data_IF_113616161459
#
_entry.id   IF_113616161459
#
_cell.length_a   1.000
_cell.length_b   1.000
_cell.length_c   1.000
_cell.angle_alpha   90.00
_cell.angle_beta   90.00
_cell.angle_gamma   90.00
#
_symmetry.space_group_name_H-M   'P 1'
#
loop_
_entity.id
_entity.type
_entity.pdbx_description
1 polymer ?
#
# COMPACT_ATOMS: atom_id res chain seq x y z
N UNK A 1 12.49 -5.18 6.49
CA UNK A 1 12.62 -3.92 6.01
C UNK A 1 13.93 -3.72 6.43
N UNK A 2 14.63 -3.59 4.87
CA UNK A 2 15.94 -3.01 4.66
C UNK A 2 16.43 -1.83 5.74
N UNK A 3 18.33 -2.00 5.48
CA UNK A 3 18.37 -0.70 6.40
C UNK A 3 18.27 0.53 5.52
N UNK A 4 18.11 0.29 4.46
CA UNK A 4 18.22 1.93 3.76
C UNK A 4 16.99 2.48 3.65
N UNK A 5 15.67 1.71 3.89
CA UNK A 5 14.43 2.05 4.29
C UNK A 5 14.05 2.53 5.55
N UNK A 6 14.45 2.21 6.16
CA UNK A 6 14.57 3.05 7.86
C UNK A 6 15.00 4.45 7.56
N UNK A 7 16.18 4.69 7.00
CA UNK A 7 16.09 6.28 6.42
C UNK A 7 15.22 6.83 5.66
N UNK A 8 14.84 6.09 4.64
CA UNK A 8 13.42 6.95 3.65
C UNK A 8 12.22 7.28 4.75
N UNK A 9 11.96 6.15 5.78
CA UNK A 9 11.03 5.99 6.52
C UNK A 9 11.07 7.10 7.35
N UNK A 10 12.37 7.45 7.94
CA UNK A 10 12.74 8.54 8.95
C UNK A 10 13.04 9.83 8.41
N UNK A 11 13.34 9.75 6.83
CA UNK A 11 13.38 11.35 6.69
C UNK A 11 11.78 11.46 5.86
N UNK A 12 10.90 10.57 5.52
CA UNK A 12 9.62 11.10 5.47
C UNK A 12 8.89 11.12 6.84
N UNK A 13 9.35 10.55 7.82
CA UNK A 13 8.64 11.08 9.31
C UNK A 13 9.29 12.73 9.27
N UNK A 14 10.34 12.83 9.21
CA UNK A 14 11.21 14.05 9.53
C UNK A 14 9.94 15.22 8.77
N UNK A 15 9.66 14.44 7.35
CA UNK A 15 9.63 15.89 7.08
C UNK A 15 8.05 16.36 7.21
N UNK A 16 6.99 14.93 7.55
CA UNK A 16 5.53 15.15 7.62
C UNK A 16 4.97 15.26 9.56
N UNK A 17 5.81 14.37 10.25
CA UNK A 17 5.56 13.89 11.41
C UNK A 17 5.10 15.08 12.38
N UNK A 18 6.12 16.13 12.24
CA UNK A 18 6.08 17.47 13.05
C UNK A 18 4.95 18.37 12.89
N UNK A 19 4.25 18.36 11.23
CA UNK A 19 3.35 19.23 11.28
C UNK A 19 1.89 18.72 12.07
N UNK A 20 1.59 17.16 11.37
CA UNK A 20 0.94 16.25 11.99
C UNK A 20 0.87 16.34 13.50
N UNK A 21 1.74 16.38 14.18
CA UNK A 21 2.23 16.40 15.89
C UNK A 21 1.47 17.90 16.34
N UNK A 22 2.00 19.22 15.18
CA UNK A 22 1.70 20.36 15.76
C UNK A 22 -0.05 20.33 15.52
N UNK A 23 -0.95 19.69 14.74
CA UNK A 23 -2.13 19.76 14.28
C UNK A 23 -2.94 19.36 15.38
N UNK A 24 -2.67 18.06 15.55
CA UNK A 24 -2.86 17.26 17.24
C UNK A 24 -2.94 17.67 18.32
N UNK A 25 -1.82 18.68 18.43
CA UNK A 25 -1.83 19.03 19.75
C UNK A 25 -2.54 20.58 19.96
N UNK A 26 -2.92 21.48 18.45
CA UNK A 26 -3.54 22.24 18.46
C UNK A 26 -5.13 22.10 18.48
N UNK A 27 -5.58 20.71 18.49
CA UNK A 27 -6.98 20.26 18.47
C UNK A 27 -6.85 19.73 19.86
N UNK A 28 -6.37 19.24 20.44
CA UNK A 28 -5.92 18.73 21.91
C UNK A 28 -6.29 19.85 22.93
N UNK A 29 -5.38 21.10 22.73
CA UNK A 29 -5.84 22.06 23.54
C UNK A 29 -6.66 22.72 23.52
N UNK A 30 -7.72 22.55 21.92
CA UNK A 30 -9.34 23.55 22.59
C UNK A 30 -9.87 22.21 23.11
N UNK A 31 -10.38 20.78 22.78
CA UNK A 31 -10.68 20.12 23.74
C UNK A 31 -10.14 20.02 25.24
N UNK A 32 -8.83 20.12 25.69
CA UNK A 32 -8.28 19.98 26.82
C UNK A 32 -9.08 21.15 27.78
N UNK A 33 -8.76 23.02 27.16
CA UNK A 33 -9.77 24.14 27.69
C UNK A 33 -11.18 23.62 27.60
N UNK A 34 -11.82 23.10 26.29
CA UNK A 34 -13.34 22.94 26.57
C UNK A 34 -13.91 21.87 27.79
N UNK A 35 -12.79 21.09 28.48
CA UNK A 35 -13.16 20.04 29.20
C UNK A 35 -12.71 20.58 30.69
N UNK A 36 -11.74 22.13 30.37
CA UNK A 36 -11.80 22.11 31.89
C UNK A 36 -12.05 23.50 32.51
N UNK A 37 -12.77 24.00 31.46
CA UNK A 37 -12.93 26.04 31.45
C UNK A 37 -14.91 25.92 31.30
N UNK A 38 -15.20 26.51 31.93
CA UNK A 38 -16.47 26.96 31.55
C UNK A 38 -17.19 27.88 30.44
N UNK A 39 -15.83 28.43 29.68
CA UNK A 39 -15.97 29.48 28.57
C UNK A 39 -15.68 28.04 27.37
N UNK A 40 -16.34 27.71 26.15
CA UNK A 40 -16.04 26.89 25.34
C UNK A 40 -15.68 27.41 24.30
N UNK A 41 -14.57 27.12 23.65
CA UNK A 41 -13.76 27.67 22.53
C UNK A 41 -14.35 26.51 21.39
N UNK A 42 -14.48 26.93 20.11
CA UNK A 42 -14.97 26.45 18.97
C UNK A 42 -13.94 24.95 18.69
N UNK A 43 -14.77 24.09 18.20
CA UNK A 43 -13.44 22.69 17.95
C UNK A 43 -13.50 22.62 16.13
N UNK A 44 -14.00 23.38 15.49
CA UNK A 44 -14.37 23.06 14.44
C UNK A 44 -13.17 23.22 13.14
N UNK A 45 -12.51 24.39 13.85
CA UNK A 45 -11.56 24.65 12.72
C UNK A 45 -10.12 24.16 12.90
N UNK A 46 -9.92 23.77 14.23
CA UNK A 46 -8.78 22.92 14.26
C UNK A 46 -9.16 20.99 14.07
N UNK A 47 -10.30 20.78 14.41
CA UNK A 47 -10.79 19.50 13.58
C UNK A 47 -10.50 19.43 12.46
N UNK A 48 -10.80 20.19 11.46
CA UNK A 48 -10.70 20.38 9.76
C UNK A 48 -9.72 20.28 9.53
N UNK A 49 -8.32 21.21 10.07
CA UNK A 49 -6.97 21.55 9.57
C UNK A 49 -6.12 20.10 9.94
N UNK A 50 -6.96 19.00 11.16
CA UNK A 50 -6.06 18.30 11.26
C UNK A 50 -6.66 17.06 10.15
N UNK A 51 -8.23 17.31 10.06
CA UNK A 51 -8.50 15.97 9.13
C UNK A 51 -7.50 16.48 7.79
N UNK A 52 -8.18 17.29 7.55
CA UNK A 52 -7.12 17.89 6.04
C UNK A 52 -6.05 17.32 6.07
N UNK A 53 -5.37 17.97 7.45
CA UNK A 53 -3.54 17.98 7.08
C UNK A 53 -3.21 16.32 6.99
N UNK A 54 -4.11 15.28 7.89
CA UNK A 54 -4.20 13.53 8.03
C UNK A 54 -4.50 13.09 6.37
N UNK A 55 -5.67 13.66 6.14
CA UNK A 55 -5.51 13.16 4.24
C UNK A 55 -5.03 13.86 3.35
N UNK A 56 -4.25 14.71 3.74
CA UNK A 56 -3.14 15.37 2.79
C UNK A 56 -2.01 14.42 3.03
N UNK A 57 -1.63 13.50 4.08
CA UNK A 57 -0.56 13.21 4.14
C UNK A 57 0.15 11.85 3.15
N UNK A 58 0.98 12.30 2.47
CA UNK A 58 1.70 11.27 1.34
C UNK A 58 1.85 9.57 1.77
N UNK A 59 1.03 9.15 2.31
CA UNK A 59 1.10 7.61 2.81
C UNK A 59 1.51 6.59 1.64
N UNK A 60 1.31 7.15 0.52
CA UNK A 60 1.51 6.39 -0.56
C UNK A 60 2.72 6.39 -1.11
N UNK A 61 3.60 7.35 -0.47
CA UNK A 61 5.08 7.28 -1.05
C UNK A 61 6.28 6.04 -0.20
N UNK A 62 5.40 5.94 1.24
CA UNK A 62 5.57 4.75 1.76
C UNK A 62 5.19 3.41 1.38
N UNK A 63 6.51 2.01 1.46
CA UNK A 63 6.43 0.96 1.40
C UNK A 63 5.51 0.13 2.01
N UNK A 64 4.65 -1.16 1.85
CA UNK A 64 4.23 -1.89 2.86
C UNK A 64 4.66 -1.81 4.02
N UNK A 65 6.73 -2.18 3.97
CA UNK A 65 7.33 -2.65 5.13
C UNK A 65 7.38 -1.95 6.37
N UNK A 66 7.38 -0.11 5.49
CA UNK A 66 7.38 1.15 6.30
C UNK A 66 5.94 0.92 6.80
N UNK A 67 5.01 1.11 6.33
CA UNK A 67 3.76 1.53 6.62
C UNK A 67 3.56 -0.07 7.82
N UNK A 68 3.76 -0.72 7.95
CA UNK A 68 3.83 -2.14 8.73
C UNK A 68 4.40 -1.59 10.24
N UNK A 69 5.96 -1.51 9.91
CA UNK A 69 6.47 -0.92 11.06
C UNK A 69 5.99 0.23 12.00
N UNK A 70 5.21 1.18 11.03
CA UNK A 70 4.43 2.19 11.70
C UNK A 70 3.32 2.10 12.39
N UNK A 71 2.71 0.86 12.38
CA UNK A 71 1.79 0.03 12.36
C UNK A 71 2.28 -0.50 14.05
N UNK A 72 3.45 -1.30 13.52
CA UNK A 72 3.90 -1.85 14.75
C UNK A 72 4.28 -0.87 15.80
N UNK A 73 4.66 0.34 15.78
CA UNK A 73 5.52 1.25 16.82
C UNK A 73 4.14 1.75 17.59
N UNK A 74 3.25 1.68 16.55
CA UNK A 74 1.87 2.08 16.80
C UNK A 74 1.22 3.27 16.84
N UNK A 75 1.80 4.15 15.86
CA UNK A 75 1.49 5.49 15.09
C UNK A 75 0.66 5.21 14.02
N UNK A 76 0.68 3.74 13.71
CA UNK A 76 -0.14 3.94 12.01
C UNK A 76 -1.63 4.63 11.88
N UNK A 77 -2.18 4.28 13.13
CA UNK A 77 -3.69 4.69 13.14
C UNK A 77 -3.95 5.82 13.09
N UNK A 78 -2.67 6.86 13.81
CA UNK A 78 -2.95 7.72 14.09
C UNK A 78 -2.34 9.02 12.66
N UNK A 79 -2.23 8.30 11.63
CA UNK A 79 -1.19 8.75 10.52
C UNK A 79 -2.78 8.69 9.14
N UNK A 80 -2.55 9.45 7.49
CA UNK A 80 -3.52 9.20 7.16
C UNK A 80 -5.01 8.92 7.34
N UNK A 81 -5.45 8.59 6.17
CA UNK A 81 -6.98 8.21 6.51
C UNK A 81 -7.59 7.83 7.68
N UNK A 82 -6.46 6.74 7.89
CA UNK A 82 -6.96 6.02 9.36
C UNK A 82 -7.21 7.22 10.61
N UNK A 83 -6.07 8.07 10.61
CA UNK A 83 -5.54 9.73 11.80
C UNK A 83 -6.81 10.20 11.78
N UNK A 84 -7.81 10.04 10.07
CA UNK A 84 -8.69 11.07 10.05
C UNK A 84 -9.39 10.44 10.76
N UNK A 85 -10.12 9.60 10.65
CA UNK A 85 -11.48 8.94 11.03
C UNK A 85 -11.42 8.62 12.34
N UNK A 86 -10.10 8.39 13.19
CA UNK A 86 -9.93 8.24 14.40
C UNK A 86 -10.33 9.67 15.14
N UNK A 87 -9.93 10.98 14.64
CA UNK A 87 -9.81 11.93 14.94
C UNK A 87 -11.65 12.43 15.05
N UNK A 88 -11.97 11.99 13.44
CA UNK A 88 -13.66 12.53 13.28
C UNK A 88 -14.69 11.44 14.21
N UNK A 89 -14.13 10.23 14.72
CA UNK A 89 -14.88 9.31 15.65
C UNK A 89 -14.97 9.58 17.02
N UNK A 90 -13.66 10.06 17.27
CA UNK A 90 -13.33 10.43 18.64
C UNK A 90 -13.83 12.13 19.33
N UNK A 91 -14.00 13.00 18.27
CA UNK A 91 -15.14 14.45 18.19
C UNK A 91 -16.73 14.28 17.89
N UNK A 92 -17.00 13.42 17.09
CA UNK A 92 -18.11 13.91 16.49
C UNK A 92 -19.16 12.71 16.63
N UNK A 93 -18.95 11.48 17.02
CA UNK A 93 -19.93 10.05 16.76
C UNK A 93 -19.62 9.53 18.20
N UNK A 94 -18.97 9.93 19.48
CA UNK A 94 -19.15 9.71 20.22
C UNK A 94 -19.63 10.96 21.01
N UNK A 95 -20.98 10.57 21.89
CA UNK A 95 -21.58 11.30 22.71
C UNK A 95 -20.38 12.83 23.10
N UNK A 96 -20.14 13.75 22.71
CA UNK A 96 -18.95 14.57 22.90
C UNK A 96 -18.95 14.96 24.10
N UNK A 97 -17.54 13.94 24.75
CA UNK A 97 -17.41 14.16 26.01
C UNK A 97 -16.10 14.67 25.85
N UNK A 98 -15.65 16.25 26.25
CA UNK A 98 -14.69 17.04 25.91
C UNK A 98 -13.31 16.32 26.66
N UNK A 99 -13.74 15.74 28.01
CA UNK A 99 -12.65 15.00 28.50
C UNK A 99 -11.82 14.11 28.29
N UNK A 100 -13.09 13.07 27.44
CA UNK A 100 -12.34 11.51 27.22
C UNK A 100 -11.75 11.99 25.92
N UNK A 101 -12.16 12.74 25.02
CA UNK A 101 -11.81 12.95 23.34
C UNK A 101 -10.58 13.56 23.66
N UNK A 102 -10.36 15.02 25.05
CA UNK A 102 -9.05 15.43 25.35
C UNK A 102 -7.79 14.60 25.33
N UNK A 103 -8.16 13.41 26.38
CA UNK A 103 -7.81 12.24 26.64
C UNK A 103 -6.74 11.75 25.59
N UNK A 104 -7.87 11.03 24.87
CA UNK A 104 -7.57 10.06 23.27
C UNK A 104 -6.51 11.16 22.56
N UNK A 105 -6.71 12.60 22.05
CA UNK A 105 -6.45 13.37 21.35
C UNK A 105 -4.84 13.61 22.27
N UNK A 106 -4.89 13.51 23.52
CA UNK A 106 -3.22 13.92 23.99
C UNK A 106 -2.68 12.68 23.86
N UNK A 107 -2.83 11.01 23.71
CA UNK A 107 -2.60 10.03 23.50
C UNK A 107 -2.14 10.30 22.52
N UNK A 108 -2.90 10.17 21.09
CA UNK A 108 -2.24 10.09 19.92
C UNK A 108 -1.00 11.58 19.43
N UNK A 109 -1.42 12.41 19.84
CA UNK A 109 -0.43 13.88 19.95
C UNK A 109 0.80 13.21 20.49
N UNK A 110 0.85 12.50 21.77
CA UNK A 110 2.24 12.31 22.37
C UNK A 110 3.04 10.82 21.64
N UNK A 111 1.98 10.13 20.82
CA UNK A 111 2.51 9.07 20.03
C UNK A 111 3.20 9.59 18.64
N UNK A 112 2.36 10.36 17.95
CA UNK A 112 2.99 10.81 17.34
C UNK A 112 4.11 11.42 17.28
N UNK A 113 4.72 12.70 18.26
CA UNK A 113 5.44 13.29 18.14
C UNK A 113 6.93 12.25 19.23
N UNK A 114 5.98 11.63 19.90
CA UNK A 114 7.52 10.65 20.24
C UNK A 114 8.43 9.84 18.90
N UNK A 115 7.41 9.63 18.02
CA UNK A 115 8.06 8.59 16.78
C UNK A 115 9.05 9.28 16.32
N UNK A 116 8.89 10.87 16.17
CA UNK A 116 10.21 11.35 15.43
C UNK A 116 11.64 11.06 16.16
N UNK A 117 11.80 11.27 17.53
CA UNK A 117 12.69 10.85 18.72
C UNK A 117 13.53 9.57 18.75
N UNK A 118 12.51 8.69 18.47
CA UNK A 118 12.96 7.27 18.39
C UNK A 118 13.46 6.63 16.86
N UNK A 119 12.83 7.46 15.64
CA UNK A 119 13.37 7.48 14.50
C UNK A 119 14.50 7.90 13.97
N UNK A 120 14.98 8.59 14.28
CA UNK A 120 16.27 9.89 14.94
C UNK A 120 17.38 9.18 15.81
N UNK A 121 16.92 8.46 16.46
CA UNK A 121 17.60 8.24 17.49
C UNK A 121 18.20 6.55 16.73
N UNK A 122 17.63 5.78 16.20
CA UNK A 122 17.65 4.91 15.32
C UNK A 122 18.42 4.94 13.87
N UNK A 123 18.02 6.40 13.13
CA UNK A 123 19.11 6.54 12.16
C UNK A 123 20.63 7.07 12.43
N UNK A 124 20.82 7.41 13.86
CA UNK A 124 22.04 8.02 14.64
C UNK A 124 22.61 6.87 14.50
N UNK A 125 22.11 6.06 15.30
CA UNK A 125 22.84 4.54 16.08
C UNK A 125 23.02 3.83 14.91
N UNK A 126 22.34 3.38 12.96
CA UNK A 126 22.69 2.84 11.98
C UNK A 126 23.50 3.72 11.64
N UNK A 127 23.51 4.85 11.08
CA UNK A 127 25.08 5.66 10.86
C UNK A 127 26.13 5.74 12.03
N UNK A 128 26.45 5.71 12.98
CA UNK A 128 27.54 5.41 14.05
C UNK A 128 27.81 3.81 13.68
N UNK A 129 27.11 2.78 13.48
CA UNK A 129 27.43 1.47 13.27
C UNK A 129 27.97 1.09 11.81
N UNK A 130 28.23 2.42 10.73
CA UNK A 130 28.44 2.68 9.10
C UNK A 130 27.31 1.95 8.00
N UNK A 131 26.14 2.41 8.62
CA UNK A 131 25.24 2.48 7.40
C UNK A 131 25.21 3.51 6.84
N UNK A 132 25.17 3.20 5.70
CA UNK A 132 24.79 5.33 5.18
C UNK A 132 23.66 5.15 4.76
N UNK A 133 22.42 6.17 3.99
CA UNK A 133 21.26 6.68 3.36
C UNK A 133 21.51 5.87 1.86
N UNK A 134 22.83 6.01 1.66
CA UNK A 134 22.99 5.56 0.02
C UNK A 134 23.79 4.38 -0.06
N UNK A 135 24.27 3.46 0.99
CA UNK A 135 24.54 2.24 0.73
C UNK A 135 23.69 1.09 0.39
N UNK A 136 22.56 1.27 0.56
CA UNK A 136 21.81 0.12 -0.33
C UNK A 136 22.61 -0.75 -1.83
N UNK A 137 22.93 -1.15 -1.78
CA UNK A 137 23.67 -2.08 -3.34
C UNK A 137 22.21 -2.29 -3.59
N UNK A 138 22.92 -2.81 -5.21
CA UNK A 138 22.14 -2.69 -6.38
C UNK A 138 21.67 -1.56 -6.87
N UNK A 139 22.78 -0.83 -7.82
CA UNK A 139 21.93 0.39 -8.53
C UNK A 139 21.27 -0.74 -9.15
N UNK A 140 19.76 0.32 -8.92
CA UNK A 140 18.47 0.29 -9.80
C UNK A 140 18.79 1.15 -10.90
N UNK A 141 19.51 0.76 -12.23
CA UNK A 141 20.15 1.38 -12.89
C UNK A 141 18.48 2.58 -13.71
N UNK A 142 18.84 3.11 -14.52
CA UNK A 142 17.30 4.04 -14.62
C UNK A 142 16.21 3.41 -15.22
N UNK A 143 16.81 2.74 -16.26
CA UNK A 143 15.98 1.88 -17.14
C UNK A 143 15.64 0.66 -16.33
N UNK A 144 15.23 -0.06 -15.24
CA UNK A 144 15.01 -0.90 -14.35
C UNK A 144 14.56 -0.28 -12.96
N UNK A 145 13.29 -1.49 -12.92
CA UNK A 145 12.66 -1.10 -11.45
C UNK A 145 12.29 -2.75 -10.31
N UNK A 146 12.25 -2.09 -9.06
CA UNK A 146 12.25 -3.14 -8.41
C UNK A 146 11.04 -3.42 -8.09
N UNK A 147 10.85 -4.78 -7.72
CA UNK A 147 9.40 -5.32 -7.71
C UNK A 147 10.18 -6.09 -6.24
N UNK A 148 8.98 -6.45 -5.09
CA UNK A 148 8.82 -7.54 -3.96
C UNK A 148 7.76 -8.46 -4.05
N UNK A 149 7.86 -9.44 -3.78
CA UNK A 149 7.06 -10.52 -3.63
C UNK A 149 7.10 -10.96 -2.83
N UNK A 150 6.25 -10.75 -1.90
CA UNK A 150 5.71 -11.01 -0.45
C UNK A 150 5.20 -12.51 -0.13
N UNK A 151 5.85 -13.57 0.10
CA UNK A 151 4.75 -14.93 0.46
C UNK A 151 4.32 -14.84 2.15
N UNK A 152 3.07 -14.69 2.09
CA UNK A 152 2.54 -14.68 3.78
C UNK A 152 1.22 -15.54 3.63
N UNK A 153 0.88 -15.74 4.57
CA UNK A 153 -0.46 -17.15 4.67
C UNK A 153 -0.62 -18.15 4.15
N UNK A 154 -1.38 -18.47 3.06
CA UNK A 154 -1.15 -19.74 2.57
C UNK A 154 -0.02 -19.69 1.27
N UNK A 155 0.19 -18.78 1.32
CA UNK A 155 1.22 -18.59 -0.13
C UNK A 155 3.05 -18.38 0.59
N UNK A 156 2.73 -18.85 2.22
CA UNK A 156 4.18 -19.13 2.76
C UNK A 156 5.31 -20.06 2.37
N UNK A 157 6.15 -20.04 2.25
CA UNK A 157 7.43 -20.84 2.13
C UNK A 157 7.49 -21.17 3.17
N UNK A 158 6.93 -23.17 3.32
CA UNK A 158 7.02 -23.43 4.76
C UNK A 158 8.51 -24.70 4.27
N UNK A 159 8.51 -25.23 3.05
CA UNK A 159 9.35 -25.73 3.08
C UNK A 159 10.20 -25.49 1.32
N UNK A 160 10.56 -27.07 1.53
CA UNK A 160 11.86 -26.95 0.05
C UNK A 160 10.55 -27.36 -1.50
N UNK A 161 9.70 -28.16 -0.79
CA UNK A 161 8.72 -28.71 -2.35
C UNK A 161 7.87 -27.58 -2.20
N UNK A 162 7.54 -26.51 -1.24
CA UNK A 162 6.62 -25.26 -1.67
C UNK A 162 7.58 -24.25 -2.32
N UNK A 163 8.91 -24.09 -2.00
CA UNK A 163 9.98 -23.04 -2.94
C UNK A 163 10.09 -23.86 -4.28
N UNK A 164 9.77 -24.75 -4.45
CA UNK A 164 10.01 -25.19 -5.57
C UNK A 164 8.76 -25.11 -6.84
N UNK A 165 7.67 -25.33 -6.27
CA UNK A 165 6.23 -25.17 -6.54
C UNK A 165 6.29 -23.24 -7.06
N UNK A 166 6.55 -22.56 -6.17
CA UNK A 166 6.52 -20.97 -6.11
C UNK A 166 7.33 -20.96 -7.40
N UNK A 167 9.19 -21.03 -6.67
CA UNK A 167 9.77 -20.94 -8.40
C UNK A 167 9.48 -21.47 -9.62
N UNK A 168 8.62 -22.28 -9.90
CA UNK A 168 7.78 -22.94 -10.89
C UNK A 168 6.98 -21.46 -11.81
N UNK A 169 5.89 -21.93 -10.51
CA UNK A 169 4.96 -20.64 -10.96
C UNK A 169 5.46 -19.41 -11.07
N UNK A 170 6.21 -18.55 -10.45
CA UNK A 170 6.99 -17.12 -11.18
C UNK A 170 7.52 -17.11 -12.19
N UNK A 171 7.74 -18.28 -12.17
CA UNK A 171 8.65 -18.44 -13.77
C UNK A 171 7.62 -18.78 -15.05
N UNK A 172 6.46 -19.27 -14.81
CA UNK A 172 5.89 -19.43 -15.74
C UNK A 172 4.70 -18.21 -15.61
N UNK A 173 4.38 -17.33 -14.48
CA UNK A 173 4.05 -16.05 -14.39
C UNK A 173 5.01 -14.94 -15.28
N UNK A 174 6.53 -14.60 -14.92
CA UNK A 174 7.63 -13.66 -15.30
C UNK A 174 7.27 -14.14 -17.05
N UNK A 175 7.49 -15.58 -17.66
CA UNK A 175 7.11 -15.59 -18.83
C UNK A 175 6.40 -15.16 -19.55
N UNK A 176 4.74 -15.30 -18.83
CA UNK A 176 3.74 -15.37 -19.69
C UNK A 176 3.64 -13.45 -19.60
N UNK A 177 3.90 -12.75 -18.10
CA UNK A 177 4.15 -11.16 -18.65
C UNK A 177 5.14 -10.72 -19.72
N UNK A 178 6.24 -11.40 -19.99
CA UNK A 178 7.29 -10.95 -20.77
C UNK A 178 7.31 -10.79 -21.86
N UNK A 179 6.50 -11.74 -22.49
CA UNK A 179 5.99 -12.04 -24.18
C UNK A 179 5.16 -10.85 -24.43
N UNK A 180 5.02 -9.57 -23.65
CA UNK A 180 4.06 -8.56 -23.88
C UNK A 180 4.98 -7.55 -24.02
N UNK A 181 6.39 -7.74 -23.05
CA UNK A 181 7.37 -6.56 -23.82
C UNK A 181 8.70 -7.06 -24.68
N UNK A 182 8.43 -8.45 -25.22
CA UNK A 182 9.80 -9.20 -25.66
C UNK A 182 10.32 -9.54 -24.34
N UNK A 183 10.43 -9.62 -23.83
CA UNK A 183 11.27 -10.18 -22.31
C UNK A 183 10.94 -11.63 -22.16
N UNK A 184 12.24 -12.46 -21.65
CA UNK A 184 11.99 -13.61 -21.08
C UNK A 184 12.63 -13.69 -19.80
N UNK A 185 12.14 -14.89 -18.62
CA UNK A 185 12.48 -14.99 -17.20
C UNK A 185 13.78 -15.13 -16.95
N UNK A 186 14.93 -14.97 -18.20
CA UNK A 186 16.54 -14.67 -18.07
C UNK A 186 16.86 -13.11 -17.31
N UNK A 187 15.55 -12.32 -18.21
CA UNK A 187 15.91 -10.86 -18.20
C UNK A 187 15.66 -10.01 -16.54
N UNK A 188 14.98 -11.23 -16.00
CA UNK A 188 14.80 -10.89 -14.66
C UNK A 188 15.44 -11.05 -13.21
N UNK A 189 15.78 -10.27 -12.49
CA UNK A 189 17.31 -10.64 -11.68
C UNK A 189 16.52 -11.10 -10.51
N UNK A 190 16.98 -11.58 -9.25
CA UNK A 190 16.46 -11.49 -7.83
C UNK A 190 18.03 -10.92 -7.60
N UNK A 191 17.48 -9.98 -6.49
CA UNK A 191 18.62 -8.85 -6.40
C UNK A 191 18.26 -8.94 -4.56
N UNK A 192 17.67 -9.66 -4.47
CA UNK A 192 17.61 -9.97 -2.45
C UNK A 192 16.43 -11.16 -2.33
N UNK A 193 16.36 -11.45 -0.79
CA UNK A 193 15.80 -12.46 -0.33
C UNK A 193 15.63 -12.31 1.48
N UNK A 194 14.79 -11.87 2.10
CA UNK A 194 14.97 -11.53 3.10
C UNK A 194 14.14 -12.37 4.43
N UNK A 195 14.24 -12.37 5.67
CA UNK A 195 13.18 -13.32 6.88
C UNK A 195 12.62 -12.66 7.26
N UNK A 196 11.42 -13.59 7.82
CA UNK A 196 10.40 -12.93 8.64
C UNK A 196 8.56 -13.56 8.29
N UNK A 197 9.10 -13.68 6.93
CA UNK A 197 8.10 -14.00 5.68
C UNK A 197 8.90 -13.77 4.56
N UNK A 198 9.35 -15.29 3.19
CA UNK A 198 10.22 -14.64 2.17
C UNK A 198 9.75 -13.66 1.39
N UNK A 199 10.54 -12.76 1.50
CA UNK A 199 10.20 -11.62 -0.01
C UNK A 199 11.20 -11.50 -1.00
N UNK A 200 11.35 -12.11 -1.76
CA UNK A 200 11.88 -11.94 -3.29
C UNK A 200 11.67 -10.64 -3.70
N UNK A 201 13.40 -9.93 -3.51
CA UNK A 201 13.19 -8.38 -4.34
C UNK A 201 13.96 -8.93 -5.71
N UNK A 202 12.88 -8.53 -6.65
CA UNK A 202 13.29 -8.50 -8.39
C UNK A 202 13.47 -7.50 -9.09
N UNK A 203 14.28 -7.70 -9.90
CA UNK A 203 14.36 -6.26 -11.30
C UNK A 203 14.30 -7.03 -12.60
N UNK A 204 13.92 -5.93 -13.13
CA UNK A 204 13.53 -6.27 -14.51
C UNK A 204 13.20 -4.51 -14.91
N UNK A 205 12.87 -4.79 -16.66
CA UNK A 205 12.82 -3.26 -17.43
C UNK A 205 11.11 -2.37 -16.76
N UNK A 206 11.10 -1.11 -16.94
CA UNK A 206 10.25 -0.40 -16.63
C UNK A 206 9.21 -1.11 -17.15
N UNK A 207 9.08 -1.34 -18.55
CA UNK A 207 7.82 -2.41 -18.93
C UNK A 207 7.40 -3.45 -18.05
N UNK A 208 8.41 -4.03 -18.23
CA UNK A 208 8.25 -5.58 -17.87
C UNK A 208 7.41 -5.20 -15.95
N UNK A 209 7.48 -4.43 -15.09
CA UNK A 209 7.36 -3.82 -13.57
C UNK A 209 6.64 -3.52 -13.92
N UNK A 210 5.69 -2.56 -14.85
CA UNK A 210 4.50 -1.47 -14.68
C UNK A 210 3.62 -2.63 -15.45
N UNK A 211 3.78 -3.64 -15.99
CA UNK A 211 2.72 -4.89 -16.76
C UNK A 211 2.09 -5.56 -15.23
N UNK A 212 3.29 -5.68 -14.79
CA UNK A 212 3.07 -6.23 -13.31
C UNK A 212 2.31 -5.38 -12.44
N UNK A 213 2.59 -4.24 -12.12
CA UNK A 213 1.86 -3.32 -11.50
C UNK A 213 0.57 -3.05 -11.72
N UNK A 214 0.51 -2.84 -13.15
CA UNK A 214 -1.13 -3.30 -13.34
C UNK A 214 -1.70 -4.38 -13.27
N UNK A 215 -1.23 -5.35 -13.16
CA UNK A 215 -1.94 -6.99 -12.76
C UNK A 215 -2.23 -6.33 -11.87
N UNK A 216 -1.07 -6.62 -10.45
CA UNK A 216 -1.15 -6.10 -9.02
C UNK A 216 -3.20 -5.23 -8.71
N UNK A 217 -2.84 -3.88 -9.36
CA UNK A 217 -4.17 -3.31 -9.04
C UNK A 217 -5.34 -3.57 -9.51
N UNK A 218 -5.22 -4.51 -10.52
CA UNK A 218 -6.47 -5.37 -10.76
C UNK A 218 -7.17 -6.17 -9.70
N UNK A 219 -5.90 -7.00 -9.66
CA UNK A 219 -6.48 -8.30 -8.16
C UNK A 219 -6.51 -7.68 -7.24
N UNK A 220 -6.08 -6.47 -6.80
CA UNK A 220 -6.74 -5.89 -5.57
C UNK A 220 -7.37 -4.64 -5.37
N UNK A 221 -7.90 -4.25 -6.39
CA UNK A 221 -9.33 -3.57 -6.75
C UNK A 221 -10.27 -4.90 -6.86
N UNK A 222 -10.27 -6.20 -7.48
CA UNK A 222 -11.78 -7.09 -7.04
C UNK A 222 -11.31 -7.21 -5.23
N UNK A 223 -10.51 -7.67 -4.69
CA UNK A 223 -10.29 -7.80 -3.53
C UNK A 223 -11.23 -6.98 -2.51
N UNK A 224 -10.77 -5.80 -3.07
CA UNK A 224 -11.64 -4.49 -2.22
C UNK A 224 -13.08 -4.45 -2.91
N UNK A 225 -13.15 -4.42 -4.01
CA UNK A 225 -15.04 -4.53 -4.60
C UNK A 225 -15.38 -6.25 -3.59
N UNK A 226 -14.90 -6.91 -3.19
CA UNK A 226 -14.90 -8.38 -2.66
C UNK A 226 -15.36 -7.70 -0.65
N UNK A 227 -14.42 -6.94 -0.01
CA UNK A 227 -14.60 -6.46 1.00
C UNK A 227 -15.95 -5.28 1.31
N UNK A 228 -16.02 -4.18 0.07
CA UNK A 228 -16.59 -3.11 -0.13
C UNK A 228 -18.41 -4.17 -0.08
N UNK A 229 -18.58 -5.03 -0.65
CA UNK A 229 -19.65 -5.95 -0.68
C UNK A 229 -20.16 -6.45 0.21
N UNK A 230 -19.19 -7.07 1.04
CA UNK A 230 -19.21 -7.63 2.61
C UNK A 230 -19.38 -6.95 3.72
N UNK A 231 -18.83 -5.27 3.48
CA UNK A 231 -19.11 -4.51 4.48
C UNK A 231 -21.20 -4.29 4.03
N UNK A 232 -20.98 -4.07 2.67
CA UNK A 232 -22.25 -3.00 2.50
C UNK A 232 -23.52 -4.23 2.41
N UNK A 233 -23.38 -5.37 2.86
CA UNK A 233 -24.24 -6.70 3.12
C UNK A 233 -24.57 -6.42 4.66
N UNK A 234 -23.57 -6.37 5.35
CA UNK A 234 -23.41 -5.77 6.96
C UNK A 234 -24.55 -4.63 7.08
N UNK A 235 -23.82 -3.58 6.98
CA UNK A 235 -24.70 -2.23 6.99
C UNK A 235 -26.24 -2.84 6.83
N UNK A 236 -26.73 -3.18 5.42
CA UNK A 236 -27.78 -3.64 4.98
C UNK A 236 -28.70 -4.43 6.19
N UNK A 237 -27.81 -5.22 6.79
CA UNK A 237 -28.11 -6.21 7.99
C UNK A 237 -28.80 -5.57 8.58
N UNK A 238 -28.12 -5.17 9.50
CA UNK A 238 -27.60 -3.61 10.64
C UNK A 238 -29.18 -2.46 10.07
N UNK A 239 -29.29 -2.22 9.30
CA UNK A 239 -30.19 -1.11 9.14
C UNK A 239 -31.60 -1.88 8.95
N UNK A 240 -31.74 -3.55 8.46
CA UNK A 240 -32.85 -4.33 8.62
C UNK A 240 -33.41 -4.32 7.21
N UNK A 241 -32.47 -3.97 6.35
CA UNK A 241 -33.11 -2.97 4.68
C UNK A 241 -32.63 -4.80 3.83
N UNK A 242 -31.81 -5.41 4.65
CA UNK A 242 -31.57 -6.92 4.17
C UNK A 242 -32.85 -7.71 3.90
N UNK A 243 -32.79 -8.31 2.08
CA UNK A 243 -33.35 -9.91 2.01
C UNK A 243 -32.56 -10.27 1.31
N UNK A 244 -32.90 -11.67 1.90
CA UNK A 244 -31.87 -12.75 1.00
C UNK A 244 -31.36 -12.58 -0.40
N UNK A 245 -32.43 -11.98 -1.10
CA UNK A 245 -32.91 -11.29 -2.83
C UNK A 245 -31.44 -10.66 -3.11
N UNK A 246 -31.20 -9.62 -1.98
CA UNK A 246 -30.38 -8.33 -2.42
C UNK A 246 -28.81 -9.20 -1.95
N UNK A 247 -29.08 -9.27 -1.08
CA UNK A 247 -27.74 -10.34 -0.81
C UNK A 247 -26.91 -11.26 -1.85
N UNK A 248 -27.96 -11.97 -2.17
CA UNK A 248 -27.79 -13.30 -2.96
C UNK A 248 -27.53 -12.43 -4.75
N UNK A 249 -28.36 -11.17 -5.34
CA UNK A 249 -27.78 -10.73 -6.17
C UNK A 249 -26.31 -10.10 -6.03
N UNK A 250 -26.01 -9.38 -4.64
CA UNK A 250 -24.65 -8.80 -4.67
C UNK A 250 -23.47 -10.44 -4.71
N UNK A 251 -23.35 -10.96 -4.10
CA UNK A 251 -22.67 -11.91 -4.44
C UNK A 251 -22.47 -12.97 -5.55
N UNK A 252 -23.36 -12.86 -5.97
CA UNK A 252 -23.69 -13.45 -7.89
C UNK A 252 -22.95 -12.16 -8.64
N UNK A 253 -22.76 -11.19 -8.62
CA UNK A 253 -21.92 -10.26 -9.21
C UNK A 253 -21.06 -10.57 -8.81
N UNK A 254 -20.60 -10.36 -7.67
CA UNK A 254 -19.21 -10.15 -7.48
C UNK A 254 -18.63 -11.53 -7.88
N UNK A 255 -19.16 -13.44 -8.35
CA UNK A 255 -18.62 -13.74 -8.55
C UNK A 255 -18.50 -13.77 -9.86
N UNK A 256 -19.55 -13.08 -10.87
CA UNK A 256 -19.32 -12.51 -12.11
C UNK A 256 -18.06 -12.25 -12.24
N UNK A 257 -17.74 -10.86 -11.49
CA UNK A 257 -16.48 -10.17 -11.53
C UNK A 257 -15.51 -11.13 -11.59
N UNK A 258 -15.32 -11.80 -10.60
CA UNK A 258 -14.27 -12.95 -10.04
C UNK A 258 -13.82 -13.49 -11.11
N UNK A 259 -14.91 -14.60 -11.94
CA UNK A 259 -14.92 -15.40 -13.01
C UNK A 259 -14.34 -14.15 -14.00
N UNK A 260 -14.86 -13.27 -14.32
CA UNK A 260 -14.62 -12.25 -15.55
C UNK A 260 -12.78 -11.63 -15.04
N UNK A 261 -12.27 -11.90 -14.25
CA UNK A 261 -11.10 -11.49 -13.55
C UNK A 261 -10.09 -11.15 -14.54
N UNK A 262 -9.74 -12.73 -14.96
CA UNK A 262 -8.79 -13.01 -15.81
C UNK A 262 -8.96 -12.70 -17.22
N UNK A 263 -10.09 -12.56 -17.68
CA UNK A 263 -10.26 -12.29 -19.30
C UNK A 263 -10.12 -11.51 -19.33
N UNK A 264 -10.69 -9.93 -18.61
CA UNK A 264 -10.57 -8.51 -18.14
C UNK A 264 -9.25 -7.69 -18.14
N UNK A 265 -8.42 -8.76 -17.22
CA UNK A 265 -6.62 -8.39 -16.87
C UNK A 265 -6.33 -8.84 -18.24
N UNK A 266 -6.13 -9.78 -19.19
CA UNK A 266 -5.71 -10.23 -20.02
C UNK A 266 -5.86 -8.92 -21.67
N UNK A 267 -7.36 -8.68 -21.38
CA UNK A 267 -7.70 -7.72 -22.48
C UNK A 267 -7.07 -6.39 -22.16
N UNK A 268 -7.21 -5.96 -20.91
CA UNK A 268 -5.81 -4.50 -20.56
C UNK A 268 -4.77 -4.87 -21.10
N UNK A 269 -4.13 -5.82 -20.69
CA UNK A 269 -2.78 -6.16 -20.46
C UNK A 269 -2.55 -6.44 -22.30
N UNK A 270 -3.10 -6.65 -23.11
CA UNK A 270 -2.55 -6.45 -24.65
C UNK A 270 -3.01 -5.45 -25.09
N UNK A 271 -4.09 -4.95 -24.98
CA UNK A 271 -4.30 -3.36 -25.03
C UNK A 271 -3.10 -2.52 -25.10
N UNK A 272 -2.86 -2.35 -23.89
CA UNK A 272 -1.78 -1.44 -23.07
C UNK A 272 -0.02 -2.22 -23.74
N UNK A 273 -0.12 -3.09 -24.50
CA UNK A 273 1.12 -3.78 -25.07
C UNK A 273 1.17 -3.60 -26.23
N UNK A 274 -0.11 -2.91 -27.01
CA UNK A 274 -0.26 -2.71 -28.76
C UNK A 274 -1.10 -4.12 -29.56
N UNK A 275 -0.89 -5.10 -28.48
CA UNK A 275 -1.39 -6.80 -28.54
C UNK A 275 -0.40 -7.83 -28.54
N UNK A 276 -0.90 -8.90 -29.10
CA UNK A 276 0.35 -10.31 -28.72
C UNK A 276 0.30 -11.18 -29.44
N UNK A 277 0.80 -11.83 -29.81
CA UNK A 277 1.20 -13.18 -30.66
C UNK A 277 -0.24 -13.92 -30.71
N UNK A 278 -0.60 -14.37 -31.12
CA UNK A 278 -2.00 -15.67 -30.60
C UNK A 278 -1.32 -16.78 -30.12
N UNK A 279 0.00 -17.05 -30.30
CA UNK A 279 1.01 -18.46 -30.05
C UNK A 279 1.30 -18.27 -28.54
N UNK A 280 1.22 -17.02 -27.93
CA UNK A 280 1.27 -16.43 -26.09
C UNK A 280 0.16 -16.10 -25.79
N UNK A 281 -0.87 -16.39 -26.20
CA UNK A 281 -2.22 -16.17 -25.22
C UNK A 281 -2.32 -17.00 -24.25
N UNK A 282 -2.06 -18.61 -24.63
CA UNK A 282 -2.40 -19.27 -23.63
C UNK A 282 -1.07 -19.04 -22.14
N UNK A 283 0.23 -18.59 -22.56
CA UNK A 283 1.04 -18.33 -21.85
C UNK A 283 0.76 -16.97 -20.78
N UNK A 284 0.38 -16.09 -21.39
CA UNK A 284 -0.41 -14.84 -20.80
C UNK A 284 -1.80 -15.12 -19.68
N UNK A 285 -2.30 -16.00 -20.50
CA UNK A 285 -3.79 -16.20 -19.48
C UNK A 285 -2.95 -17.23 -18.70
N UNK A 286 -2.39 -18.67 -18.14
CA UNK A 286 -1.20 -19.12 -17.19
C UNK A 286 -0.87 -18.20 -16.35
N UNK A 287 0.06 -17.13 -16.36
CA UNK A 287 0.91 -15.94 -15.59
C UNK A 287 -0.82 -15.57 -14.93
N UNK A 288 -1.38 -15.14 -16.11
CA UNK A 288 -2.66 -13.87 -14.74
C UNK A 288 -3.15 -15.35 -13.73
N UNK A 289 -4.07 -16.25 -14.35
CA UNK A 289 -4.30 -17.20 -13.34
C UNK A 289 -3.76 -17.13 -12.29
N UNK A 290 -2.21 -18.07 -12.46
CA UNK A 290 -1.22 -18.15 -10.99
C UNK A 290 -1.33 -16.86 -10.44
N UNK A 291 -0.81 -15.83 -11.29
CA UNK A 291 -0.94 -14.72 -10.65
C UNK A 291 -1.94 -14.01 -9.23
N UNK A 292 -3.32 -14.24 -10.45
CA UNK A 292 -4.47 -14.13 -9.10
C UNK A 292 -4.82 -15.58 -7.82
N UNK A 293 -4.10 -16.63 -8.50
CA UNK A 293 -4.15 -17.56 -7.86
C UNK A 293 -2.97 -17.12 -6.46
N UNK A 294 -1.82 -16.87 -6.25
CA UNK A 294 -0.61 -16.80 -5.91
C UNK A 294 -1.68 -15.54 -5.08
N UNK A 295 -2.01 -13.88 -5.72
CA UNK A 295 -2.53 -13.11 -4.13
C UNK A 295 -3.84 -13.95 -3.77
N UNK A 296 -4.67 -14.77 -4.52
CA UNK A 296 -5.66 -15.26 -3.06
C UNK A 296 -5.16 -15.54 -1.96
N UNK A 297 -3.90 -16.20 -2.45
CA UNK A 297 -3.38 -17.68 -1.09
C UNK A 297 -2.63 -16.26 -0.03
N UNK A 298 -2.49 -15.05 -0.07
CA UNK A 298 -2.27 -14.15 0.65
C UNK A 298 -0.70 -13.71 0.30
N UNK A 299 -0.48 -14.09 -1.21
CA UNK A 299 0.64 -13.77 -1.71
C UNK A 299 0.86 -12.03 -2.18
N UNK A 300 1.90 -11.34 -2.10
CA UNK A 300 1.96 -9.87 -2.53
C UNK A 300 2.50 -9.60 -2.96
N UNK A 301 2.17 -8.56 -4.17
CA UNK A 301 3.57 -7.34 -5.15
C UNK A 301 3.39 -6.41 -4.37
N UNK A 302 4.85 -5.71 -3.80
CA UNK A 302 4.78 -4.39 -3.53
C UNK A 302 6.22 -3.92 -4.55
N UNK A 303 5.95 -2.40 -5.07
CA UNK A 303 7.15 -1.96 -5.89
C UNK A 303 7.88 -0.57 -5.05
N UNK A 304 9.63 -1.02 -5.26
CA UNK A 304 10.16 0.49 -4.98
C UNK A 304 10.01 1.62 -6.51
N UNK A 305 9.54 2.63 -5.37
CA UNK A 305 9.60 4.02 -6.08
C UNK A 305 10.31 4.39 -7.29
N UNK A 306 10.62 4.38 -8.41
CA UNK A 306 11.97 4.53 -8.84
C UNK A 306 12.30 6.03 -9.16
N UNK A 307 13.57 6.43 -8.97
CA UNK A 307 13.95 7.92 -8.83
C UNK A 307 13.31 8.85 -9.71
N UNK A 308 13.41 10.21 -9.47
CA UNK A 308 13.15 11.10 -10.52
C UNK A 308 14.44 10.96 -11.38
N UNK A 309 13.97 11.19 -12.88
CA UNK A 309 14.56 10.98 -13.24
C UNK A 309 15.68 12.88 -12.92
N UNK A 310 16.93 12.84 -13.27
CA UNK A 310 17.31 14.21 -13.00
C UNK A 310 17.36 14.92 -14.27
N UNK A 311 16.85 15.93 -13.96
CA UNK A 311 17.03 17.15 -14.87
C UNK A 311 18.17 17.83 -15.59
N UNK A 312 18.82 16.66 -16.44
CA UNK A 312 19.69 16.96 -17.42
C UNK A 312 19.62 17.85 -18.19
N UNK A 313 19.45 19.04 -18.89
CA UNK A 313 18.99 19.71 -19.63
C UNK A 313 19.85 18.95 -21.33
N UNK A 314 20.83 18.25 -21.86
CA UNK A 314 20.58 17.63 -22.65
C UNK A 314 20.31 16.61 -23.61
N UNK A 315 19.16 15.34 -22.83
CA UNK A 315 18.93 14.61 -23.15
C UNK A 315 17.09 14.30 -23.47
N UNK A 316 17.10 15.30 -24.49
CA UNK A 316 15.14 16.00 -24.87
C UNK A 316 14.33 14.87 -25.54
N UNK A 317 14.88 13.38 -25.74
CA UNK A 317 13.85 12.41 -26.82
C UNK A 317 14.36 11.21 -26.29
N UNK A 318 15.23 10.49 -25.54
CA UNK A 318 15.12 9.37 -24.74
C UNK A 318 14.52 9.34 -23.65
N UNK A 319 14.60 10.42 -22.60
CA UNK A 319 14.36 11.01 -21.81
C UNK A 319 12.52 11.07 -21.66
N UNK A 320 11.99 11.42 -22.69
CA UNK A 320 10.56 11.78 -22.60
C UNK A 320 9.89 10.16 -22.32
N UNK A 321 10.36 9.16 -23.07
CA UNK A 321 9.47 7.79 -23.07
C UNK A 321 9.80 7.58 -21.96
N UNK A 322 11.25 7.43 -21.37
CA UNK A 322 11.82 6.95 -19.54
C UNK A 322 10.80 7.39 -19.10
N UNK A 323 10.59 8.87 -18.99
CA UNK A 323 9.64 10.16 -18.02
C UNK A 323 8.91 9.24 -17.89
N UNK A 324 7.68 8.96 -18.90
CA UNK A 324 6.08 8.67 -19.05
C UNK A 324 6.12 7.27 -18.91
N UNK A 325 7.52 6.03 -18.82
CA UNK A 325 6.66 5.09 -17.76
C UNK A 325 7.48 5.14 -16.35
N UNK A 326 8.01 5.41 -16.07
CA UNK A 326 8.26 6.42 -14.70
C UNK A 326 7.15 6.87 -14.06
N UNK A 327 6.56 7.84 -14.51
CA UNK A 327 5.50 8.50 -14.31
C UNK A 327 4.25 7.35 -14.37
N UNK A 328 4.06 6.32 -15.35
CA UNK A 328 2.62 5.85 -15.48
C UNK A 328 3.25 4.74 -14.26
N UNK A 329 4.67 3.78 -13.88
CA UNK A 329 4.81 3.35 -12.81
C UNK A 329 4.24 3.57 -11.51
N UNK A 330 4.73 5.29 -11.53
CA UNK A 330 4.57 5.71 -9.90
C UNK A 330 2.97 5.76 -9.68
N UNK A 331 2.29 6.41 -11.16
CA UNK A 331 0.69 6.54 -10.84
C UNK A 331 0.13 4.98 -10.53
N UNK A 332 0.31 3.61 -11.41
CA UNK A 332 0.23 2.51 -10.55
C UNK A 332 0.38 2.33 -9.23
N UNK A 333 1.55 2.29 -8.55
CA UNK A 333 2.39 1.87 -7.17
C UNK A 333 1.45 2.76 -5.98
N UNK A 334 0.85 4.42 -6.47
CA UNK A 334 0.43 4.99 -5.61
C UNK A 334 -1.30 4.53 -5.57
N UNK A 335 -1.83 3.76 -6.70
CA UNK A 335 -3.25 3.19 -7.04
C UNK A 335 -3.21 2.01 -6.12
N UNK A 336 -2.21 0.99 -6.43
CA UNK A 336 -1.93 0.03 -5.52
C UNK A 336 -1.92 0.22 -4.41
N UNK A 337 -1.18 1.46 -3.50
CA UNK A 337 -0.88 1.61 -2.46
C UNK A 337 -2.17 1.93 -1.81
N UNK A 338 -2.83 2.93 -2.40
CA UNK A 338 -4.35 3.58 -1.78
C UNK A 338 -5.16 2.12 -1.55
N UNK A 339 -5.16 1.51 -2.99
CA UNK A 339 -6.23 0.16 -2.96
C UNK A 339 -5.68 -0.34 -1.77
N UNK A 340 -4.69 -0.89 -1.16
CA UNK A 340 -4.08 -1.42 -0.09
C UNK A 340 -4.48 -0.89 0.92
N UNK A 341 -4.28 0.13 1.64
CA UNK A 341 -4.44 0.89 2.34
C UNK A 341 -5.86 0.43 2.55
N UNK A 342 -6.98 1.04 1.47
CA UNK A 342 -8.32 1.34 1.55
C UNK A 342 -8.89 -0.36 2.20
N UNK A 343 -8.31 -1.49 1.39
CA UNK A 343 -8.47 -2.97 2.17
C UNK A 343 -8.18 -3.03 3.48
N UNK A 344 -7.08 -2.59 3.62
CA UNK A 344 -6.53 -2.81 5.22
C UNK A 344 -7.54 -1.88 6.85
N UNK A 345 -7.89 -0.83 5.78
CA UNK A 345 -9.29 0.13 6.36
C UNK A 345 -10.49 -1.16 6.81
N UNK A 346 -10.86 -1.70 5.58
CA UNK A 346 -11.80 -2.19 5.56
C UNK A 346 -12.15 -3.92 6.41
N UNK A 347 -10.67 -4.25 6.03
CA UNK A 347 -10.56 -5.36 7.20
C UNK A 347 -10.49 -4.64 8.93
N UNK A 348 -10.44 -3.86 9.05
CA UNK A 348 -10.11 -2.97 10.55
C UNK A 348 -11.72 -2.91 10.83
N UNK A 349 -12.19 -2.37 10.09
CA UNK A 349 -13.99 -2.32 10.66
C UNK A 349 -14.43 -4.04 11.02
N UNK A 350 -14.94 -4.45 10.38
CA UNK A 350 -15.04 -6.11 9.70
C UNK A 350 -14.68 -6.42 11.49
N UNK A 351 -13.57 -6.40 11.94
CA UNK A 351 -13.02 -6.89 13.20
C UNK A 351 -13.76 -6.39 14.55
N UNK A 352 -13.54 -4.91 14.60
CA UNK A 352 -14.53 -4.56 15.28
C UNK A 352 -16.02 -4.26 15.90
N UNK A 353 -16.85 -4.52 14.60
CA UNK A 353 -18.18 -5.32 14.97
C UNK A 353 -18.19 -6.12 14.98
N UNK A 354 -17.71 -7.50 15.61
CA UNK A 354 -17.76 -9.16 16.09
C UNK A 354 -17.17 -8.98 16.98
N UNK A 355 -16.75 -8.03 17.87
CA UNK A 355 -16.55 -7.62 19.36
C UNK A 355 -17.73 -6.98 20.36
#
# INVERSE_FOLDING_TARGET
>A
MEVAEIFDLVDWYRSNGPRVGKQYKNLQNVLQHNASQNQKQPVREQLHELVEGLNALPMTELNLQQVAQLDKIGVGQFLGVRGAEFVERVVTESGYDPATSASEMKTAADKVTSVTGMLESLSTALQAAGFMPDQTGDVVHDDTAIARIQFRQDASIENIAAMKKWSADWNDIVRGIGHLVDETPHDMKVVGASKGSIIVCVSGSMALISAFAFMSKKVSGVVLDVLKVQNAIEDLRHKRISNEVIERSMREDLKKRESSLVDDIIAELKNRAGGLAEEHDAHLRTAVKKYVEFSKKGGEMDYLQPPEPEADEEEQLQDQAQAHLIGELRGLISEIRSIKSETLRLEDLTVNDTE
#
